data_IF_423402892885
#
_entry.id   IF_423402892885
#
_cell.length_a   1.000
_cell.length_b   1.000
_cell.length_c   1.000
_cell.angle_alpha   90.00
_cell.angle_beta   90.00
_cell.angle_gamma   90.00
#
_symmetry.space_group_name_H-M   'P 1'
#
loop_
_entity.id
_entity.type
_entity.pdbx_description
1 polymer ?
#
# COMPACT_ATOMS: atom_id res chain seq x y z
N UNK A 1 -0.48 -12.60 -9.43
CA UNK A 1 -1.08 -12.56 -9.85
C UNK A 1 -2.81 -13.06 -9.78
N UNK A 2 -3.37 -13.19 -8.58
CA UNK A 2 -4.54 -14.24 -8.91
C UNK A 2 -5.89 -12.84 -9.52
N UNK A 3 -6.12 -13.23 -10.76
CA UNK A 3 -7.27 -12.60 -11.15
C UNK A 3 -8.29 -13.21 -10.87
N UNK A 4 -9.18 -12.52 -9.95
CA UNK A 4 -10.76 -12.43 -9.23
C UNK A 4 -11.40 -12.45 -10.45
N UNK A 5 -12.57 -13.04 -10.56
CA UNK A 5 -13.63 -12.82 -11.22
C UNK A 5 -14.27 -11.31 -10.14
N UNK A 6 -14.93 -11.08 -11.42
CA UNK A 6 -15.86 -9.69 -10.82
C UNK A 6 -16.95 -10.21 -9.58
N UNK A 7 -17.68 -11.16 -9.59
CA UNK A 7 -18.09 -12.29 -9.07
C UNK A 7 -17.77 -12.21 -7.93
N UNK A 8 -16.73 -12.95 -8.02
CA UNK A 8 -15.52 -13.49 -6.81
C UNK A 8 -14.86 -12.15 -5.71
N UNK A 9 -14.39 -11.02 -6.45
CA UNK A 9 -14.19 -9.32 -6.01
C UNK A 9 -15.20 -9.01 -5.33
N UNK A 10 -16.67 -9.01 -5.99
CA UNK A 10 -17.56 -8.39 -4.79
C UNK A 10 -18.30 -9.12 -3.48
N UNK A 11 -17.92 -10.42 -3.83
CA UNK A 11 -18.10 -11.52 -3.28
C UNK A 11 -17.13 -11.62 -1.76
N UNK A 12 -15.97 -10.60 -2.15
CA UNK A 12 -14.46 -10.54 -0.49
C UNK A 12 -14.56 -9.42 -0.54
N UNK A 13 -15.02 -8.88 0.69
CA UNK A 13 -14.48 -7.71 1.51
C UNK A 13 -13.57 -7.64 1.58
N UNK A 14 -12.24 -8.06 1.18
CA UNK A 14 -10.76 -7.33 1.00
C UNK A 14 -10.51 -6.95 -0.41
N UNK A 15 -11.36 -7.41 -0.96
CA UNK A 15 -10.96 -6.54 -2.60
C UNK A 15 -12.19 -5.68 -2.91
N UNK A 16 -12.09 -4.56 -4.35
CA UNK A 16 -12.57 -3.77 -4.96
C UNK A 16 -12.30 -3.89 -6.42
N UNK A 17 -13.68 -4.42 -6.45
CA UNK A 17 -13.55 -4.68 -8.02
C UNK A 17 -13.84 -2.49 -9.06
N UNK A 18 -13.22 -3.03 -9.84
CA UNK A 18 -12.63 -1.35 -10.30
C UNK A 18 -13.29 -2.07 -12.14
N UNK A 19 -14.47 -1.78 -12.23
CA UNK A 19 -15.25 -1.69 -13.09
C UNK A 19 -15.01 -1.34 -14.35
N UNK A 20 -13.76 -0.27 -14.65
CA UNK A 20 -13.71 0.57 -15.76
C UNK A 20 -12.38 0.33 -16.48
N UNK A 21 -11.33 -0.78 -15.63
CA UNK A 21 -10.25 -1.58 -16.10
C UNK A 21 -10.96 -2.85 -16.02
N UNK A 22 -11.87 -3.36 -15.18
CA UNK A 22 -12.54 -5.39 -15.37
C UNK A 22 -10.97 -5.58 -14.41
N UNK A 23 -10.38 -4.95 -13.13
CA UNK A 23 -9.64 -5.39 -12.23
C UNK A 23 -10.32 -5.61 -10.53
N UNK A 24 -9.40 -6.92 -10.17
CA UNK A 24 -10.39 -7.03 -9.09
C UNK A 24 -8.81 -6.07 -8.28
N UNK A 25 -8.93 -5.49 -7.31
CA UNK A 25 -7.79 -4.74 -6.85
C UNK A 25 -7.83 -5.47 -4.64
N UNK A 26 -6.90 -5.63 -4.55
CA UNK A 26 -6.85 -5.74 -3.02
C UNK A 26 -7.19 -4.35 -2.02
N UNK A 27 -8.35 -4.54 -1.02
CA UNK A 27 -8.35 -3.39 -0.26
C UNK A 27 -7.71 -3.58 0.93
N UNK A 28 -6.39 -2.99 0.74
CA UNK A 28 -5.11 -3.38 1.85
C UNK A 28 -6.13 -2.65 3.05
N UNK A 29 -6.63 -1.68 3.48
CA UNK A 29 -7.19 -1.46 4.59
C UNK A 29 -8.59 -2.78 5.61
N UNK A 30 -8.82 -3.18 4.54
CA UNK A 30 -9.60 -4.44 5.12
C UNK A 30 -9.04 -5.54 5.62
N UNK A 31 -7.74 -5.93 5.13
CA UNK A 31 -6.78 -6.78 5.09
C UNK A 31 -6.73 -7.22 6.75
N UNK A 32 -6.25 -8.40 7.01
CA UNK A 32 -5.46 -8.44 8.07
C UNK A 32 -4.57 -7.91 8.75
N UNK A 33 -3.82 -7.72 9.59
CA UNK A 33 -2.65 -7.34 9.63
C UNK A 33 -1.31 -8.88 9.24
N UNK A 34 -2.08 -10.16 9.69
CA UNK A 34 -1.48 -10.86 9.36
C UNK A 34 -1.32 -11.41 7.64
N UNK A 35 -2.21 -10.58 6.90
CA UNK A 35 -2.46 -11.21 5.57
C UNK A 35 -1.65 -9.87 4.81
N UNK A 36 -1.58 -8.79 5.38
CA UNK A 36 -1.28 -7.43 4.72
C UNK A 36 0.29 -7.83 4.06
N UNK A 37 1.29 -8.69 4.64
CA UNK A 37 2.27 -8.65 4.23
C UNK A 37 2.74 -9.51 2.83
N UNK A 38 1.12 -10.37 3.17
CA UNK A 38 1.30 -11.34 1.76
C UNK A 38 0.76 -11.03 0.27
N UNK A 39 0.09 -9.42 1.03
CA UNK A 39 -0.64 -8.54 -0.08
C UNK A 39 0.44 -8.06 -1.32
N UNK A 40 0.84 -8.37 -2.34
CA UNK A 40 1.70 -7.96 -3.27
C UNK A 40 1.43 -6.18 -3.75
N UNK A 41 0.38 -5.94 -3.13
CA UNK A 41 0.20 -3.92 -3.51
C UNK A 41 -0.25 -3.10 -2.01
N UNK A 42 0.07 -3.94 -0.83
CA UNK A 42 -0.01 -3.42 0.29
C UNK A 42 0.92 -3.65 1.14
N UNK A 43 1.19 -2.52 2.46
CA UNK A 43 2.66 -2.74 3.47
C UNK A 43 1.78 -2.22 4.58
N UNK A 44 2.19 -2.69 5.71
CA UNK A 44 2.15 -2.79 7.01
C UNK A 44 2.81 -1.29 7.40
N UNK A 45 2.13 -0.72 7.90
CA UNK A 45 2.53 0.68 8.90
C UNK A 45 1.86 0.44 10.24
N UNK A 46 3.29 1.45 11.15
CA UNK A 46 3.38 1.11 12.25
C UNK A 46 3.80 2.38 12.85
N UNK A 47 2.74 3.40 13.12
CA UNK A 47 2.99 4.97 13.88
C UNK A 47 3.52 4.66 14.96
N UNK A 48 3.30 3.50 15.95
CA UNK A 48 4.06 3.18 17.28
C UNK A 48 3.72 1.83 17.74
N UNK A 49 4.39 1.37 18.69
CA UNK A 49 4.38 0.06 19.30
C UNK A 49 2.53 -0.71 19.19
N UNK A 50 1.92 0.19 19.26
CA UNK A 50 0.59 -0.15 19.44
C UNK A 50 -0.53 -0.17 18.71
N UNK A 51 -0.34 0.75 17.56
CA UNK A 51 -0.48 1.10 16.38
C UNK A 51 -0.17 0.81 15.13
N UNK A 52 -1.04 -0.05 14.01
CA UNK A 52 -0.33 -0.41 12.80
C UNK A 52 -1.90 -0.87 12.41
N UNK A 53 -1.47 -0.75 10.76
CA UNK A 53 -2.28 -0.58 9.73
C UNK A 53 -2.05 -0.91 8.55
N UNK A 54 -2.62 -2.12 8.00
CA UNK A 54 -2.46 -2.36 6.30
C UNK A 54 -2.94 -1.32 5.71
N UNK A 55 -1.78 -0.87 4.69
CA UNK A 55 -2.51 0.36 3.52
C UNK A 55 -2.08 0.27 2.42
N UNK A 56 -2.22 0.38 1.21
CA UNK A 56 -2.01 0.41 -0.32
C UNK A 56 -0.20 1.30 -0.08
N UNK A 57 0.45 0.07 -0.85
CA UNK A 57 1.56 0.67 -1.12
C UNK A 57 1.91 2.28 -1.63
N UNK A 58 2.72 3.05 -1.45
CA UNK A 58 2.93 4.65 -1.24
C UNK A 58 2.70 4.53 -3.30
N UNK A 59 3.69 4.00 -4.10
CA UNK A 59 3.95 3.93 -4.86
C UNK A 59 2.62 3.83 -6.44
N UNK A 60 1.70 2.99 -5.55
CA UNK A 60 0.43 2.60 -6.08
C UNK A 60 -0.70 4.02 -5.91
N UNK A 61 -0.73 4.31 -4.19
CA UNK A 61 -1.69 4.95 -3.96
C UNK A 61 -1.27 6.65 -4.41
N UNK A 62 -0.01 7.08 -4.03
CA UNK A 62 0.30 8.36 -4.55
C UNK A 62 0.53 8.45 -5.47
N UNK A 63 0.26 8.36 -6.84
CA UNK A 63 1.38 8.37 -8.37
C UNK A 63 1.93 9.89 -8.78
N UNK A 64 1.79 10.52 -7.95
CA UNK A 64 1.81 11.69 -8.32
C UNK A 64 3.12 12.56 -7.03
N UNK A 65 3.62 13.47 -7.45
CA UNK A 65 4.63 13.99 -6.37
C UNK A 65 3.58 14.93 -5.75
N UNK A 66 2.98 15.47 -6.15
CA UNK A 66 1.93 16.34 -5.40
C UNK A 66 1.00 15.74 -4.16
N UNK A 67 0.45 14.51 -4.40
CA UNK A 67 -0.24 13.58 -3.66
C UNK A 67 1.04 13.21 -2.86
N UNK A 68 2.22 12.32 -3.37
CA UNK A 68 2.83 11.97 -2.68
C UNK A 68 3.67 12.96 -1.26
N UNK A 69 4.15 14.06 -1.89
CA UNK A 69 4.14 15.54 -0.86
C UNK A 69 2.74 15.39 0.17
N UNK A 70 1.56 15.78 -0.30
CA UNK A 70 0.55 15.91 0.32
C UNK A 70 -0.12 14.80 0.89
N UNK A 71 0.60 14.03 1.11
CA UNK A 71 -0.80 12.41 1.68
C UNK A 71 -1.07 12.67 2.95
N UNK A 72 -2.08 12.58 3.31
CA UNK A 72 -2.77 12.64 4.49
C UNK A 72 -2.48 11.74 5.76
N UNK A 73 -1.73 10.97 5.08
CA UNK A 73 -1.02 9.98 5.97
C UNK A 73 0.36 10.01 6.51
N UNK A 74 0.79 11.07 6.09
CA UNK A 74 1.97 11.23 6.06
C UNK A 74 3.45 10.35 6.11
N UNK A 75 3.01 8.77 5.52
CA UNK A 75 3.89 7.98 5.62
C UNK A 75 4.57 7.44 4.17
N UNK A 76 4.82 8.78 3.80
CA UNK A 76 5.37 8.62 2.36
C UNK A 76 6.60 9.53 2.00
N UNK A 77 7.29 9.25 1.16
CA UNK A 77 8.63 10.27 0.71
C UNK A 77 8.44 9.75 -0.92
N UNK A 78 8.71 11.18 -1.61
CA UNK A 78 9.28 11.11 -3.15
C UNK A 78 10.12 11.03 -3.61
N UNK A 79 10.44 9.96 -4.46
CA UNK A 79 11.98 9.12 -4.28
C UNK A 79 11.96 10.07 -6.49
N UNK A 80 12.64 11.22 -6.66
CA UNK A 80 13.31 12.01 -7.47
C UNK A 80 13.90 10.86 -8.61
N UNK A 81 14.59 10.13 -8.03
CA UNK A 81 15.26 8.98 -9.64
C UNK A 81 14.25 8.03 -9.57
N UNK A 82 13.48 7.34 -9.15
CA UNK A 82 12.59 6.68 -9.53
C UNK A 82 11.37 7.01 -10.02
N UNK A 83 10.78 8.31 -10.01
CA UNK A 83 9.77 9.02 -10.12
C UNK A 83 8.91 8.34 -9.31
N UNK A 84 8.64 8.28 -8.08
CA UNK A 84 7.35 6.89 -7.83
C UNK A 84 8.07 7.57 -5.66
N UNK A 85 6.22 7.62 -5.50
CA UNK A 85 6.31 8.08 -3.90
C UNK A 85 6.72 6.10 -3.42
N UNK A 86 7.36 7.08 -2.09
CA UNK A 86 7.99 5.63 -1.25
C UNK A 86 7.26 5.62 -0.43
N UNK A 87 7.39 4.57 0.85
CA UNK A 87 7.75 4.28 2.32
C UNK A 87 8.57 5.50 3.02
N UNK A 88 8.01 6.70 3.79
CA UNK A 88 8.53 7.18 5.35
C UNK A 88 9.10 6.11 5.59
N UNK A 89 10.60 6.19 6.17
CA UNK A 89 11.28 5.30 6.74
C UNK A 89 10.77 5.38 8.29
N UNK A 90 10.54 6.73 8.38
CA UNK A 90 10.13 6.65 10.02
C UNK A 90 8.80 6.17 10.33
N UNK A 91 8.06 5.06 9.52
CA UNK A 91 7.37 4.52 9.74
C UNK A 91 7.50 2.46 9.04
N UNK A 92 8.63 2.50 8.64
CA UNK A 92 8.84 0.98 8.17
C UNK A 92 10.31 1.02 9.67
N UNK A 93 10.43 -0.50 9.49
CA UNK A 93 11.85 -1.29 10.29
C UNK A 93 12.82 -0.39 9.76
N UNK A 94 13.77 0.45 11.03
CA UNK A 94 15.28 1.08 10.86
C UNK A 94 16.14 0.31 9.82
N UNK A 95 15.85 -1.77 10.21
CA UNK A 95 16.67 -2.18 8.89
C UNK A 95 16.47 -1.87 7.83
N UNK A 96 15.11 -2.04 7.35
CA UNK A 96 14.43 -2.01 6.21
C UNK A 96 14.97 -0.79 5.42
N UNK A 97 14.98 0.99 6.11
CA UNK A 97 15.02 1.84 5.44
C UNK A 97 16.85 1.87 5.09
N UNK A 98 17.28 0.76 5.93
CA UNK A 98 19.07 1.71 5.77
C UNK A 98 19.74 0.36 4.76
N UNK A 99 18.93 -0.21 3.99
CA UNK A 99 19.21 -1.29 2.80
C UNK A 99 19.01 -0.78 1.84
N UNK A 100 18.01 0.39 1.65
CA UNK A 100 17.56 0.50 0.39
C UNK A 100 16.92 -0.33 -0.09
N UNK A 101 16.47 -1.51 0.91
CA UNK A 101 16.03 -2.38 -0.02
C UNK A 101 14.05 -3.03 -0.15
N UNK A 102 13.66 -1.38 -0.24
CA UNK A 102 12.43 -1.33 -0.70
C UNK A 102 12.33 -1.69 -2.16
#
# INVERSE_FOLDING_TARGET
>A
NMTLTQGACLADDKCHWDALNRVCSTQCAKARMSDCAALPRCVVRQWNSTWSQCLIAPELRDQTRAACVGDATGDTMWDPSALLCRSDCRFVSLTDCATNSM
#
